data_IF_467214192590
#
_entry.id   IF_467214192590
#
_cell.length_a   1.000
_cell.length_b   1.000
_cell.length_c   1.000
_cell.angle_alpha   90.00
_cell.angle_beta   90.00
_cell.angle_gamma   90.00
#
_symmetry.space_group_name_H-M   'P 1'
#
loop_
_entity.id
_entity.type
_entity.pdbx_description
1 polymer ?
#
# COMPACT_ATOMS: atom_id res chain seq x y z
N UNK A 1 -1.48 4.50 -20.47
CA UNK A 1 -1.37 3.42 -19.57
C UNK A 1 -1.31 3.42 -17.76
N UNK A 2 -1.81 4.77 -17.36
CA UNK A 2 -1.86 4.54 -16.08
C UNK A 2 -3.27 4.28 -15.44
N UNK A 3 -4.08 3.54 -15.99
CA UNK A 3 -5.62 3.70 -15.61
C UNK A 3 -5.82 2.27 -14.85
N UNK A 4 -4.86 1.33 -14.33
CA UNK A 4 -4.83 0.18 -13.95
C UNK A 4 -4.93 -0.16 -12.78
N UNK A 5 -4.16 1.19 -11.84
CA UNK A 5 -3.60 0.75 -10.93
C UNK A 5 -4.04 1.45 -9.42
N UNK A 6 -5.13 2.58 -9.67
CA UNK A 6 -6.35 2.92 -8.47
C UNK A 6 -7.03 1.91 -8.27
N UNK A 7 -7.87 1.20 -9.16
CA UNK A 7 -8.96 0.26 -8.68
C UNK A 7 -8.56 -1.11 -7.98
N UNK A 8 -7.08 -1.11 -7.94
CA UNK A 8 -6.59 -2.46 -7.24
C UNK A 8 -6.34 -2.16 -5.69
N UNK A 9 -6.16 -0.66 -5.18
CA UNK A 9 -6.21 -0.25 -3.66
C UNK A 9 -7.74 -0.65 -2.86
N UNK A 10 -8.73 -0.23 -3.06
CA UNK A 10 -10.21 0.02 -3.39
C UNK A 10 -10.33 -1.55 -2.47
N UNK A 11 -9.85 -2.75 -3.22
CA UNK A 11 -10.73 -3.84 -3.42
C UNK A 11 -9.90 -4.70 -2.05
N UNK A 12 -8.61 -4.44 -1.37
CA UNK A 12 -7.92 -5.16 -0.87
C UNK A 12 -8.43 -4.59 1.15
N UNK A 13 -9.38 -4.17 1.27
CA UNK A 13 -9.18 -3.94 2.82
C UNK A 13 -10.50 -4.12 3.31
N UNK A 14 -10.87 -5.31 2.97
CA UNK A 14 -12.41 -5.76 3.45
C UNK A 14 -11.93 -6.67 4.15
N UNK A 15 -11.06 -7.26 4.25
CA UNK A 15 -10.73 -8.35 5.51
C UNK A 15 -9.36 -8.13 6.09
N UNK A 16 -9.73 -8.33 7.59
CA UNK A 16 -8.86 -8.31 8.19
C UNK A 16 -7.88 -6.52 9.37
N UNK A 17 -9.11 -6.57 10.50
CA UNK A 17 -8.56 -5.59 11.20
C UNK A 17 -6.97 -6.02 11.69
N UNK A 18 -5.99 -5.36 11.48
CA UNK A 18 -4.74 -5.17 11.96
C UNK A 18 -4.64 -3.53 12.12
N UNK A 19 -4.40 -3.38 13.63
CA UNK A 19 -4.16 -2.24 14.11
C UNK A 19 -3.31 -1.24 14.04
N UNK A 20 -2.82 -0.28 13.29
CA UNK A 20 -1.51 0.13 13.02
C UNK A 20 -0.94 0.57 14.76
N UNK A 21 0.31 0.08 14.86
CA UNK A 21 0.96 0.53 15.77
C UNK A 21 1.99 1.23 15.54
N UNK A 22 1.25 2.86 15.98
CA UNK A 22 2.45 3.77 16.10
C UNK A 22 3.44 3.27 17.16
N UNK A 23 4.32 3.65 16.58
CA UNK A 23 5.77 3.35 17.13
C UNK A 23 5.73 4.89 18.07
N UNK A 24 5.83 4.97 19.52
CA UNK A 24 5.88 6.20 20.22
C UNK A 24 7.13 5.99 20.50
N UNK A 25 8.56 6.71 20.33
CA UNK A 25 9.51 6.50 20.76
C UNK A 25 9.75 7.08 22.21
N UNK A 26 9.91 5.80 22.88
CA UNK A 26 9.76 6.30 24.82
C UNK A 26 12.10 6.98 24.51
N UNK A 27 11.38 8.42 24.99
CA UNK A 27 12.76 8.96 25.36
C UNK A 27 12.76 8.65 27.03
N UNK A 28 13.68 7.90 27.38
CA UNK A 28 14.20 8.00 28.49
C UNK A 28 15.30 9.02 28.77
N UNK A 29 14.90 9.83 29.65
CA UNK A 29 16.00 10.97 30.16
C UNK A 29 16.71 10.45 31.28
N UNK A 30 18.33 10.16 31.06
CA UNK A 30 19.08 10.01 32.33
C UNK A 30 20.41 11.34 32.56
N UNK A 31 20.22 11.80 33.58
CA UNK A 31 20.91 12.87 33.56
C UNK A 31 22.15 12.76 33.90
N UNK A 32 23.16 13.96 33.03
CA UNK A 32 24.22 14.79 33.14
C UNK A 32 25.22 13.72 34.76
N UNK A 33 26.43 13.61 33.97
CA UNK A 33 27.70 14.13 34.85
C UNK A 33 28.79 14.47 33.75
N UNK A 34 29.41 15.76 33.73
CA UNK A 34 30.61 15.96 33.24
C UNK A 34 32.05 14.60 33.60
N UNK A 35 32.74 14.80 32.50
CA UNK A 35 34.42 14.98 33.17
C UNK A 35 35.30 14.97 31.15
N UNK A 36 35.26 15.59 31.02
CA UNK A 36 36.59 16.02 29.88
C UNK A 36 37.68 15.10 29.55
N UNK A 37 38.35 14.98 28.61
CA UNK A 37 39.48 15.04 27.91
C UNK A 37 39.31 14.24 26.30
N UNK A 38 39.85 15.22 25.72
CA UNK A 38 40.00 14.98 24.19
C UNK A 38 40.76 14.09 23.53
N UNK A 39 40.31 13.68 22.53
CA UNK A 39 41.08 13.00 21.35
C UNK A 39 39.79 12.69 20.00
N UNK A 40 40.34 13.64 19.41
CA UNK A 40 39.87 13.96 17.51
C UNK A 40 40.19 11.88 16.88
N UNK A 41 39.31 11.45 16.71
CA UNK A 41 39.09 10.35 15.82
C UNK A 41 37.83 10.22 14.81
N UNK A 42 38.02 10.48 13.95
CA UNK A 42 37.47 10.43 12.74
C UNK A 42 36.52 9.16 12.41
N UNK A 43 35.53 9.30 11.74
CA UNK A 43 34.24 8.42 11.79
C UNK A 43 34.86 7.08 10.99
N UNK A 44 35.29 5.78 11.35
CA UNK A 44 35.87 5.35 10.45
C UNK A 44 34.04 4.79 9.95
N UNK A 45 34.05 5.13 8.40
CA UNK A 45 33.20 4.42 7.53
C UNK A 45 33.38 3.26 7.43
N UNK A 46 32.76 2.24 7.99
CA UNK A 46 32.86 0.67 8.40
C UNK A 46 31.65 0.64 6.92
N UNK A 47 32.55 0.02 5.90
CA UNK A 47 31.92 -0.17 4.43
C UNK A 47 31.47 -2.00 4.77
N UNK A 48 30.23 -2.09 5.07
CA UNK A 48 30.18 -3.33 5.08
C UNK A 48 30.91 -4.26 3.82
N UNK A 49 31.86 -5.04 4.06
CA UNK A 49 32.49 -5.58 3.44
C UNK A 49 31.53 -6.62 2.49
N UNK A 50 31.46 -6.22 0.92
CA UNK A 50 30.55 -7.22 0.26
C UNK A 50 30.70 -8.97 0.82
N UNK A 51 29.77 -9.47 0.98
CA UNK A 51 29.91 -10.86 1.13
C UNK A 51 30.16 -11.33 0.11
N UNK A 52 31.74 -11.94 -0.67
CA UNK A 52 31.84 -12.86 -1.37
C UNK A 52 31.72 -14.24 -1.82
N UNK A 53 30.76 -14.68 -1.06
CA UNK A 53 30.51 -16.38 -1.17
C UNK A 53 29.14 -16.46 -0.48
N UNK A 54 28.46 -17.74 -0.89
CA UNK A 54 27.69 -18.39 -0.32
C UNK A 54 27.59 -18.08 1.56
N UNK A 55 26.90 -17.65 1.90
CA UNK A 55 26.42 -18.78 3.46
C UNK A 55 26.05 -19.71 3.48
N UNK A 56 25.70 -20.09 4.96
CA UNK A 56 25.23 -21.60 5.41
C UNK A 56 23.92 -21.36 5.61
N UNK A 57 23.20 -20.15 5.87
CA UNK A 57 22.30 -19.80 6.63
C UNK A 57 21.08 -19.11 5.44
N UNK A 58 20.18 -20.15 5.46
CA UNK A 58 18.96 -20.01 4.41
C UNK A 58 18.08 -18.29 4.83
N UNK A 59 18.77 -18.34 6.00
CA UNK A 59 17.86 -16.90 6.39
C UNK A 59 18.78 -15.49 6.04
N UNK A 60 20.00 -16.26 4.85
CA UNK A 60 20.54 -14.79 4.48
C UNK A 60 20.26 -14.35 3.30
N UNK A 61 19.44 -14.80 2.79
CA UNK A 61 18.38 -14.31 1.63
C UNK A 61 19.60 -14.53 0.66
N UNK A 62 20.54 -15.28 0.32
CA UNK A 62 21.20 -15.27 -0.73
C UNK A 62 21.06 -16.65 -1.65
N UNK A 63 21.63 -16.11 -3.23
CA UNK A 63 21.68 -17.01 -4.35
C UNK A 63 22.78 -16.79 -4.69
N UNK A 64 23.42 -18.00 -5.80
CA UNK A 64 24.20 -18.01 -6.70
C UNK A 64 23.83 -18.42 -8.08
N UNK A 65 23.78 -17.65 -9.12
CA UNK A 65 23.45 -17.89 -10.56
C UNK A 65 24.63 -17.43 -11.21
N UNK A 66 25.31 -18.89 -12.07
CA UNK A 66 26.07 -18.95 -12.82
C UNK A 66 27.51 -18.05 -12.42
N UNK A 67 28.06 -18.55 -11.20
CA UNK A 67 28.94 -17.83 -10.20
C UNK A 67 28.91 -16.26 -9.58
N UNK A 68 27.57 -15.79 -10.25
CA UNK A 68 27.55 -14.65 -9.87
C UNK A 68 26.62 -14.45 -8.09
N UNK A 69 27.00 -13.94 -7.14
CA UNK A 69 26.32 -13.40 -5.57
C UNK A 69 25.44 -12.63 -6.37
N UNK A 70 23.80 -13.23 -5.50
CA UNK A 70 22.58 -12.26 -5.47
C UNK A 70 22.32 -12.36 -3.77
N UNK A 71 22.38 -11.06 -3.23
CA UNK A 71 22.39 -10.57 -1.85
C UNK A 71 20.87 -9.88 -1.91
N UNK A 72 20.19 -10.37 -1.24
CA UNK A 72 18.63 -9.57 -1.24
C UNK A 72 18.30 -8.49 -0.13
N UNK A 73 18.24 -7.23 0.18
CA UNK A 73 17.51 -7.01 -1.03
C UNK A 73 18.92 -6.46 -1.55
N UNK A 74 18.82 -5.87 -3.16
CA UNK A 74 19.43 -5.37 -4.16
C UNK A 74 18.86 -4.35 -4.49
N UNK A 75 19.94 -3.40 -5.08
CA UNK A 75 19.21 -2.40 -6.17
C UNK A 75 18.94 -2.97 -7.26
N UNK A 76 18.10 -2.24 -8.08
CA UNK A 76 17.87 -2.56 -9.65
C UNK A 76 18.80 -2.83 -9.92
N UNK A 77 20.24 -1.52 -10.54
CA UNK A 77 21.73 -1.25 -11.07
C UNK A 77 22.00 -2.69 -10.86
N UNK A 78 22.64 -2.67 -9.38
CA UNK A 78 23.35 -4.15 -9.02
C UNK A 78 22.79 -4.89 -9.83
N UNK A 79 21.64 -5.31 -9.66
CA UNK A 79 21.40 -6.87 -10.27
C UNK A 79 21.48 -6.63 -11.57
N UNK A 80 21.21 -5.43 -12.44
CA UNK A 80 21.72 -5.23 -14.02
C UNK A 80 23.05 -5.61 -14.35
N UNK A 81 24.16 -5.37 -13.14
CA UNK A 81 25.23 -5.39 -13.54
C UNK A 81 25.64 -6.89 -13.41
N UNK A 82 25.16 -7.65 -12.44
CA UNK A 82 25.13 -8.98 -12.53
C UNK A 82 24.77 -9.99 -13.74
N UNK A 83 24.40 -9.01 -14.98
CA UNK A 83 23.77 -9.92 -16.11
C UNK A 83 22.27 -9.90 -16.69
N UNK A 84 21.54 -9.89 -15.78
CA UNK A 84 20.31 -9.26 -15.77
C UNK A 84 19.16 -8.56 -16.38
N UNK A 85 18.50 -8.50 -17.23
CA UNK A 85 17.83 -7.57 -18.21
C UNK A 85 16.38 -7.62 -17.94
N UNK A 86 15.57 -6.76 -17.83
CA UNK A 86 13.96 -6.49 -17.72
C UNK A 86 13.70 -7.15 -18.62
N UNK A 87 12.66 -7.91 -18.70
CA UNK A 87 11.70 -8.37 -19.67
C UNK A 87 11.45 -6.96 -20.55
N UNK A 88 11.06 -7.22 -21.84
CA UNK A 88 10.59 -6.26 -23.03
C UNK A 88 9.00 -6.24 -22.36
N UNK A 89 8.47 -7.19 -21.55
CA UNK A 89 6.72 -6.87 -21.26
C UNK A 89 6.95 -5.71 -19.88
N UNK A 90 7.39 -5.58 -19.74
CA UNK A 90 8.15 -4.63 -17.95
C UNK A 90 8.44 -3.24 -18.17
N UNK A 91 8.21 -2.47 -17.55
CA UNK A 91 8.21 -1.03 -17.67
C UNK A 91 9.63 -1.22 -16.34
N UNK A 92 10.75 -0.15 -16.82
CA UNK A 92 11.91 0.09 -15.54
C UNK A 92 10.67 1.15 -14.98
N UNK A 93 9.99 2.33 -15.64
CA UNK A 93 9.26 3.51 -15.30
C UNK A 93 8.04 3.23 -14.91
N UNK A 94 7.55 1.76 -14.30
CA UNK A 94 6.45 1.72 -14.03
C UNK A 94 6.15 2.04 -12.16
N UNK A 95 5.54 2.79 -11.92
CA UNK A 95 5.54 3.21 -10.52
C UNK A 95 4.89 2.28 -9.59
N UNK A 96 5.67 2.14 -8.42
CA UNK A 96 5.08 1.53 -7.45
C UNK A 96 5.02 2.42 -6.03
N UNK A 97 4.19 2.80 -5.50
CA UNK A 97 3.74 2.93 -4.45
C UNK A 97 4.71 2.56 -3.28
N UNK A 98 4.29 3.42 -2.00
CA UNK A 98 5.35 3.58 -1.17
C UNK A 98 4.77 2.00 -0.33
N UNK A 99 5.67 1.13 0.58
CA UNK A 99 5.59 0.18 1.37
C UNK A 99 5.23 -1.11 0.18
N UNK A 100 4.85 -1.37 -0.63
CA UNK A 100 4.51 -1.75 -1.81
C UNK A 100 5.69 -2.59 -2.78
N UNK A 101 5.09 -3.52 -3.46
CA UNK A 101 5.96 -3.97 -4.51
C UNK A 101 5.62 -4.51 -5.94
N UNK A 102 6.21 -4.66 -7.17
CA UNK A 102 4.87 -5.37 -8.25
C UNK A 102 6.48 -6.39 -8.52
N UNK A 103 5.11 -7.25 -9.13
CA UNK A 103 6.53 -8.11 -10.16
C UNK A 103 6.95 -8.15 -11.34
N UNK A 104 7.98 -7.96 -11.67
CA UNK A 104 8.89 -7.93 -13.16
C UNK A 104 9.42 -9.65 -13.49
N UNK A 105 10.09 -9.12 -14.56
CA UNK A 105 10.80 -10.86 -14.83
C UNK A 105 12.17 -9.80 -15.62
N UNK A 106 12.94 -10.83 -15.30
CA UNK A 106 14.31 -10.22 -15.49
C UNK A 106 15.06 -11.65 -16.39
N UNK A 107 15.73 -11.57 -17.59
CA UNK A 107 16.28 -12.70 -18.27
C UNK A 107 17.87 -12.38 -18.00
N UNK A 108 18.53 -13.82 -17.92
CA UNK A 108 20.21 -13.75 -18.12
C UNK A 108 20.35 -15.07 -19.17
N UNK A 109 20.35 -14.56 -20.26
CA UNK A 109 20.65 -16.17 -21.20
C UNK A 109 19.74 -16.29 -21.63
N UNK A 110 19.50 -17.76 -21.29
CA UNK A 110 18.41 -18.41 -21.38
C UNK A 110 17.37 -18.85 -20.08
N UNK A 111 18.26 -18.23 -18.89
CA UNK A 111 17.22 -18.44 -17.72
C UNK A 111 16.41 -16.98 -17.33
N UNK A 112 14.69 -17.00 -16.93
CA UNK A 112 13.84 -15.97 -16.64
C UNK A 112 13.89 -16.22 -15.30
N UNK A 113 13.64 -14.94 -14.38
CA UNK A 113 12.96 -15.09 -13.13
C UNK A 113 12.31 -14.30 -12.74
N UNK A 114 11.78 -14.54 -12.26
CA UNK A 114 10.60 -13.41 -11.51
C UNK A 114 11.27 -12.19 -9.94
N UNK A 115 11.48 -11.26 -10.30
CA UNK A 115 11.29 -10.52 -9.11
C UNK A 115 10.42 -9.51 -8.51
N UNK A 116 10.40 -9.63 -7.15
CA UNK A 116 9.84 -8.42 -6.36
C UNK A 116 10.37 -7.33 -6.02
N UNK A 117 9.91 -5.78 -6.80
CA UNK A 117 10.37 -4.37 -7.01
C UNK A 117 9.90 -3.98 -5.66
N UNK A 118 10.46 -3.96 -4.65
CA UNK A 118 9.92 -3.44 -3.28
C UNK A 118 10.15 -1.70 -3.71
N UNK A 119 9.38 -1.07 -3.04
CA UNK A 119 9.48 0.67 -2.87
C UNK A 119 9.54 0.71 -1.30
N UNK A 120 10.70 0.69 -0.77
CA UNK A 120 10.72 0.90 0.81
C UNK A 120 10.98 2.31 1.04
N UNK A 121 10.45 3.65 0.02
CA UNK A 121 10.48 5.12 0.50
C UNK A 121 8.69 5.10 0.81
N UNK A 122 8.62 6.22 0.80
CA UNK A 122 7.85 7.42 1.32
C UNK A 122 7.19 8.02 0.30
N UNK A 123 8.02 8.20 -1.12
CA UNK A 123 7.67 8.78 -2.13
C UNK A 123 7.10 7.19 -3.01
N UNK A 124 6.08 7.41 -4.10
CA UNK A 124 6.46 6.78 -5.15
C UNK A 124 7.70 6.62 -6.05
N UNK A 125 7.87 5.32 -6.22
CA UNK A 125 9.04 5.05 -6.91
C UNK A 125 9.02 4.09 -8.01
N UNK A 126 9.93 4.75 -9.20
CA UNK A 126 9.51 3.49 -10.21
C UNK A 126 10.54 2.16 -10.03
N UNK A 127 10.12 1.11 -10.95
CA UNK A 127 10.70 -0.20 -11.07
C UNK A 127 12.64 0.05 -10.98
N UNK A 128 13.03 1.06 -11.56
CA UNK A 128 14.07 1.17 -11.74
C UNK A 128 15.03 1.93 -10.26
N UNK A 129 14.56 2.60 -9.43
CA UNK A 129 14.48 3.25 -8.36
C UNK A 129 14.12 2.15 -6.96
N UNK A 130 13.24 1.00 -7.30
CA UNK A 130 13.03 0.34 -6.20
C UNK A 130 14.32 -1.36 -6.35
N UNK A 131 14.09 -1.53 -5.10
CA UNK A 131 15.43 -2.65 -4.74
C UNK A 131 14.28 -4.00 -4.76
N UNK A 132 15.33 -4.98 -5.71
CA UNK A 132 14.81 -6.22 -5.46
C UNK A 132 15.22 -7.14 -4.63
N UNK A 133 13.80 -7.48 -3.72
CA UNK A 133 13.54 -7.99 -2.46
C UNK A 133 13.18 -9.25 -2.40
N UNK A 134 12.70 -9.80 -3.85
CA UNK A 134 12.08 -11.32 -3.70
C UNK A 134 12.89 -11.41 -5.11
N UNK A 135 13.30 -12.75 -5.51
CA UNK A 135 13.53 -13.56 -6.28
C UNK A 135 12.74 -15.05 -6.61
N UNK A 136 12.31 -15.41 -7.66
CA UNK A 136 12.13 -16.65 -7.58
C UNK A 136 12.66 -17.22 -9.08
N UNK A 137 13.59 -18.48 -8.48
CA UNK A 137 13.68 -18.88 -9.66
C UNK A 137 13.09 -20.61 -10.01
N UNK A 138 12.52 -20.75 -11.34
CA UNK A 138 11.61 -21.72 -11.59
C UNK A 138 11.85 -22.24 -12.68
N UNK A 139 12.83 -23.84 -12.55
CA UNK A 139 13.55 -24.40 -13.58
C UNK A 139 12.64 -25.61 -13.73
N UNK A 140 10.91 -25.71 -12.95
CA UNK A 140 10.29 -26.97 -13.39
C UNK A 140 9.97 -26.81 -14.71
N UNK A 141 10.12 -25.63 -16.02
CA UNK A 141 9.33 -25.17 -17.34
C UNK A 141 10.97 -25.21 -17.97
N UNK A 142 10.83 -26.37 -19.06
CA UNK A 142 12.03 -25.69 -20.13
C UNK A 142 12.93 -26.71 -20.05
N UNK A 143 13.87 -26.71 -21.02
CA UNK A 143 15.18 -27.64 -20.78
C UNK A 143 16.10 -26.51 -20.43
N UNK A 144 16.15 -25.83 -19.52
CA UNK A 144 17.63 -25.01 -19.05
C UNK A 144 18.48 -26.13 -18.60
N UNK A 145 20.04 -25.73 -18.89
CA UNK A 145 21.15 -26.58 -18.22
C UNK A 145 21.58 -26.02 -17.24
N UNK A 146 21.09 -26.53 -16.34
CA UNK A 146 21.38 -26.38 -15.14
C UNK A 146 23.22 -26.70 -14.72
N UNK A 147 23.60 -27.43 -15.58
CA UNK A 147 25.38 -27.77 -15.53
C UNK A 147 25.63 -26.31 -16.19
N UNK A 148 25.28 -25.91 -16.67
CA UNK A 148 26.13 -24.99 -17.74
C UNK A 148 25.78 -23.72 -16.60
N UNK A 149 24.67 -23.60 -16.14
CA UNK A 149 23.92 -22.23 -15.44
C UNK A 149 23.43 -22.73 -14.25
N UNK A 150 24.18 -22.95 -12.99
CA UNK A 150 24.02 -24.01 -11.44
C UNK A 150 23.23 -22.54 -10.97
N UNK A 151 22.47 -22.93 -10.03
CA UNK A 151 21.85 -21.85 -9.22
C UNK A 151 21.94 -22.81 -8.07
N UNK A 152 22.40 -22.28 -6.99
CA UNK A 152 22.99 -22.42 -6.07
C UNK A 152 22.14 -21.80 -4.81
N UNK A 153 22.11 -22.48 -3.49
CA UNK A 153 21.84 -21.69 -2.58
C UNK A 153 22.79 -21.40 -0.97
N UNK A 154 22.52 -21.38 -0.45
CA UNK A 154 23.40 -20.88 1.25
C UNK A 154 23.03 -22.55 1.89
N UNK A 155 24.26 -22.90 2.38
CA UNK A 155 24.13 -24.59 2.64
C UNK A 155 24.55 -25.77 1.60
N UNK A 156 25.06 -25.46 0.85
CA UNK A 156 25.51 -25.67 -0.51
C UNK A 156 24.54 -26.66 -0.78
N UNK A 157 23.46 -26.03 -0.85
CA UNK A 157 21.87 -26.43 -2.00
C UNK A 157 21.81 -25.92 -3.08
N UNK A 158 21.77 -26.85 -4.04
CA UNK A 158 21.80 -26.87 -5.78
C UNK A 158 20.55 -27.24 -6.48
N UNK A 159 19.91 -26.54 -6.93
CA UNK A 159 18.96 -26.83 -8.36
C UNK A 159 19.28 -27.39 -8.70
N UNK A 160 17.90 -28.65 -9.38
CA UNK A 160 18.51 -29.90 -10.31
C UNK A 160 18.93 -30.73 -9.48
N UNK A 161 19.68 -30.80 -8.42
CA UNK A 161 20.27 -31.75 -7.10
C UNK A 161 20.24 -31.91 -6.48
N UNK A 162 19.85 -30.76 -5.36
CA UNK A 162 19.40 -31.00 -3.82
C UNK A 162 17.80 -31.49 -4.08
N UNK A 163 17.84 -32.80 -2.82
CA UNK A 163 16.15 -33.39 -2.86
C UNK A 163 15.93 -32.68 -1.29
N UNK A 164 14.50 -33.32 -0.63
CA UNK A 164 13.96 -32.96 0.53
C UNK A 164 15.22 -32.90 1.85
N UNK A 165 15.85 -34.32 1.77
CA UNK A 165 17.08 -34.75 2.83
C UNK A 165 17.85 -33.84 2.90
N UNK A 166 18.30 -33.92 1.94
CA UNK A 166 19.58 -32.58 1.71
C UNK A 166 19.18 -31.25 2.41
N UNK A 167 18.24 -31.05 1.90
CA UNK A 167 17.37 -29.42 2.60
C UNK A 167 17.61 -29.41 4.26
N UNK A 168 17.07 -30.45 4.65
CA UNK A 168 16.70 -30.50 5.73
C UNK A 168 17.95 -30.78 6.39
N UNK A 169 18.86 -31.51 6.15
CA UNK A 169 20.07 -31.66 6.51
C UNK A 169 21.11 -30.50 6.84
N UNK A 170 20.75 -29.19 5.82
CA UNK A 170 21.37 -28.32 5.74
C UNK A 170 20.80 -27.33 6.47
N UNK A 171 19.49 -26.83 6.82
CA UNK A 171 18.49 -25.92 7.24
C UNK A 171 17.93 -26.44 8.54
N UNK A 172 17.53 -27.53 8.81
CA UNK A 172 16.43 -28.15 9.67
C UNK A 172 14.94 -28.42 9.19
N UNK A 173 14.47 -28.69 10.03
CA UNK A 173 12.87 -28.82 10.04
C UNK A 173 12.57 -27.24 9.48
N UNK A 174 11.76 -27.10 8.30
CA UNK A 174 10.88 -25.86 7.56
C UNK A 174 9.60 -25.51 8.79
N UNK A 175 9.71 -25.05 8.42
CA UNK A 175 8.40 -24.07 9.32
C UNK A 175 6.90 -24.45 9.20
N UNK A 176 6.99 -25.19 7.77
CA UNK A 176 5.65 -25.74 7.08
C UNK A 176 5.66 -26.39 5.56
N UNK A 177 5.18 -27.57 5.55
CA UNK A 177 5.40 -28.24 4.77
C UNK A 177 4.25 -28.47 3.76
N UNK A 178 3.70 -28.61 2.71
CA UNK A 178 3.11 -29.05 1.54
C UNK A 178 3.49 -30.18 1.01
N UNK A 179 2.55 -30.81 0.79
CA UNK A 179 2.58 -32.33 -0.23
C UNK A 179 1.87 -32.35 -0.88
N UNK A 180 1.94 -32.30 -2.21
CA UNK A 180 1.13 -32.70 -3.22
C UNK A 180 1.55 -33.95 -4.17
N UNK A 181 0.52 -34.27 -4.84
CA UNK A 181 1.16 -34.86 -6.43
C UNK A 181 2.31 -34.69 -7.12
N UNK A 182 2.67 -33.35 -6.97
CA UNK A 182 3.67 -32.96 -8.45
C UNK A 182 5.13 -32.69 -7.48
N UNK A 183 4.98 -32.20 -6.42
CA UNK A 183 6.14 -31.59 -5.11
C UNK A 183 5.92 -31.44 -4.09
N UNK A 184 6.62 -31.73 -3.27
CA UNK A 184 6.79 -31.28 -1.87
C UNK A 184 7.17 -29.93 -1.88
N UNK A 185 6.70 -28.75 -1.25
CA UNK A 185 7.18 -27.77 -0.94
C UNK A 185 7.20 -27.49 0.73
N UNK A 186 8.57 -26.42 0.99
CA UNK A 186 8.94 -26.52 2.61
C UNK A 186 9.41 -25.04 2.30
N UNK A 187 8.76 -24.51 3.75
CA UNK A 187 8.28 -23.34 3.63
C UNK A 187 9.82 -22.77 5.33
N UNK A 188 10.81 -22.19 4.82
CA UNK A 188 11.59 -21.79 5.95
C UNK A 188 11.06 -19.92 6.10
N UNK A 189 10.24 -19.45 7.16
CA UNK A 189 9.61 -18.37 7.30
C UNK A 189 10.50 -17.66 8.56
N UNK A 190 10.98 -16.27 8.92
CA UNK A 190 11.87 -16.29 9.61
C UNK A 190 11.00 -14.92 10.43
N UNK A 191 10.00 -14.50 9.29
CA UNK A 191 9.35 -13.66 9.92
C UNK A 191 7.69 -13.37 9.14
N UNK A 192 6.97 -11.97 8.88
CA UNK A 192 6.07 -12.03 7.83
C UNK A 192 6.87 -11.52 6.89
N UNK A 193 7.92 -10.81 6.70
CA UNK A 193 8.64 -9.94 5.50
C UNK A 193 9.99 -11.13 5.24
N UNK A 194 10.24 -12.04 5.92
CA UNK A 194 11.09 -13.06 5.47
C UNK A 194 11.19 -14.00 5.43
N UNK A 195 11.20 -14.72 4.12
CA UNK A 195 10.72 -16.43 3.82
C UNK A 195 11.06 -17.07 2.86
N UNK A 196 12.05 -17.94 2.52
CA UNK A 196 12.75 -18.93 1.58
C UNK A 196 11.64 -20.62 1.05
N UNK A 197 10.48 -20.44 0.08
CA UNK A 197 9.91 -21.45 -0.35
C UNK A 197 10.93 -22.13 -1.13
N UNK A 198 11.29 -23.56 -1.02
CA UNK A 198 11.70 -24.58 -2.10
C UNK A 198 10.74 -25.63 -2.34
N UNK A 199 10.93 -25.84 -3.47
CA UNK A 199 9.94 -26.86 -4.54
C UNK A 199 10.68 -28.43 -5.20
N UNK A 200 10.52 -29.28 -4.24
CA UNK A 200 11.57 -30.44 -4.00
C UNK A 200 10.09 -31.00 -5.34
N UNK A 201 10.34 -31.38 -6.53
CA UNK A 201 9.59 -32.17 -7.35
C UNK A 201 9.86 -33.69 -7.47
N UNK A 202 8.41 -33.98 -7.42
CA UNK A 202 8.60 -35.79 -7.11
C UNK A 202 9.15 -36.65 -8.36
N UNK A 203 8.86 -36.15 -9.26
CA UNK A 203 9.28 -37.36 -10.79
C UNK A 203 10.97 -36.72 -10.95
N UNK A 204 11.49 -35.84 -10.67
CA UNK A 204 12.96 -35.69 -10.48
C UNK A 204 13.93 -36.27 -9.01
N UNK A 205 12.91 -36.31 -7.64
CA UNK A 205 13.19 -36.15 -7.02
C UNK A 205 14.64 -34.91 -6.18
N UNK A 206 14.50 -33.77 -7.36
CA UNK A 206 15.49 -32.56 -6.88
C UNK A 206 14.24 -31.14 -6.92
N UNK A 207 14.84 -30.26 -6.30
CA UNK A 207 14.76 -28.85 -6.02
C UNK A 207 14.38 -28.21 -7.48
N UNK A 208 13.72 -27.91 -8.00
CA UNK A 208 13.54 -27.35 -9.28
C UNK A 208 12.76 -25.71 -9.04
N UNK A 209 12.43 -25.78 -8.10
CA UNK A 209 11.53 -23.65 -7.53
C UNK A 209 12.29 -23.69 -6.04
N UNK A 210 12.68 -22.16 -6.51
CA UNK A 210 13.20 -21.75 -4.88
C UNK A 210 12.87 -20.24 -5.37
N UNK A 211 12.03 -19.72 -4.35
CA UNK A 211 10.78 -18.78 -3.77
C UNK A 211 11.87 -17.80 -2.42
N UNK A 212 12.32 -17.02 -2.83
CA UNK A 212 13.32 -15.90 -2.17
C UNK A 212 12.96 -14.39 -1.87
N UNK A 213 12.32 -14.39 -0.44
CA UNK A 213 11.84 -12.80 -0.42
C UNK A 213 12.76 -12.16 1.27
N UNK A 214 13.02 -10.82 1.12
CA UNK A 214 13.77 -10.64 2.02
C UNK A 214 13.25 -9.14 2.00
N UNK A 215 11.75 -8.72 2.05
CA UNK A 215 11.12 -7.76 2.29
C UNK A 215 11.01 -6.61 3.25
N UNK A 216 12.26 -6.50 4.09
CA UNK A 216 12.49 -6.01 5.41
C UNK A 216 13.41 -5.05 4.67
N UNK A 217 13.06 -3.84 5.33
CA UNK A 217 13.66 -2.73 5.15
C UNK A 217 15.40 -2.52 5.37
N UNK A 218 16.42 -2.36 4.70
CA UNK A 218 17.49 -2.54 4.63
C UNK A 218 17.81 -1.27 5.55
N UNK A 219 18.75 -1.73 6.49
CA UNK A 219 19.55 -0.76 7.52
C UNK A 219 20.05 0.13 7.01
N UNK A 220 19.74 1.56 7.37
CA UNK A 220 20.04 2.90 6.74
C UNK A 220 19.50 3.21 5.43
N UNK A 221 18.64 2.61 5.03
CA UNK A 221 17.71 3.24 3.89
C UNK A 221 17.43 4.42 3.96
N UNK A 222 17.50 4.84 2.67
CA UNK A 222 17.36 6.85 2.87
C UNK A 222 15.86 6.55 1.88
N UNK A 223 14.51 6.71 3.13
CA UNK A 223 13.33 6.50 2.42
C UNK A 223 13.21 7.90 1.51
N UNK A 224 13.58 8.38 1.18
CA UNK A 224 13.50 10.13 0.87
C UNK A 224 13.02 11.37 1.68
N UNK A 225 12.17 12.51 1.46
CA UNK A 225 11.94 13.72 2.16
C UNK A 225 10.16 13.86 2.09
N UNK A 226 9.49 14.33 2.57
CA UNK A 226 8.25 15.05 2.75
C UNK A 226 8.54 16.16 2.10
N UNK A 227 7.87 16.56 0.46
CA UNK A 227 7.37 17.37 -0.41
C UNK A 227 6.99 18.53 0.82
N UNK A 228 7.91 19.46 0.61
CA UNK A 228 7.60 20.94 0.93
C UNK A 228 6.81 22.23 0.18
N UNK A 229 6.37 21.56 -0.79
CA UNK A 229 5.39 22.63 -2.27
C UNK A 229 4.07 21.97 -1.83
N UNK A 230 3.20 22.70 -1.90
CA UNK A 230 1.90 22.76 -1.63
C UNK A 230 1.83 22.53 -3.23
N UNK A 231 0.70 21.04 -3.26
CA UNK A 231 0.43 20.02 -4.32
C UNK A 231 -0.59 21.55 -5.55
N UNK A 232 -0.07 21.06 -6.89
CA UNK A 232 -1.19 21.60 -8.03
C UNK A 232 -2.57 21.48 -7.61
N UNK A 233 -2.88 20.40 -7.39
CA UNK A 233 -4.53 19.57 -7.20
C UNK A 233 -4.78 21.21 -5.95
N UNK A 234 -4.20 21.37 -4.91
CA UNK A 234 -4.45 21.63 -3.81
C UNK A 234 -4.76 23.12 -3.97
N UNK A 235 -3.62 24.11 -4.54
CA UNK A 235 -3.82 25.17 -5.41
C UNK A 235 -4.67 25.81 -6.01
N UNK A 236 -5.24 24.61 -6.79
CA UNK A 236 -6.31 24.83 -8.01
C UNK A 236 -7.33 24.15 -7.23
N UNK A 237 -8.05 23.61 -6.29
CA UNK A 237 -9.28 23.55 -5.85
C UNK A 237 -9.93 25.16 -5.05
N UNK A 238 -11.05 25.02 -5.67
CA UNK A 238 -11.87 26.38 -5.84
C UNK A 238 -13.14 25.57 -4.81
N UNK A 239 -13.58 26.68 -3.47
CA UNK A 239 -14.63 26.25 -2.46
C UNK A 239 -15.87 26.59 -3.32
N UNK A 240 -16.58 25.79 -3.11
CA UNK A 240 -18.21 26.32 -4.09
C UNK A 240 -19.02 27.24 -4.00
N UNK A 241 -19.72 27.78 -4.61
CA UNK A 241 -20.26 29.37 -4.08
C UNK A 241 -22.05 28.88 -3.71
N UNK A 242 -22.05 27.88 -4.27
CA UNK A 242 -23.90 26.93 -3.82
C UNK A 242 -23.59 25.60 -3.87
N UNK A 243 -24.50 24.65 -3.33
CA UNK A 243 -24.44 23.48 -3.60
C UNK A 243 -24.99 22.91 -5.36
N UNK A 244 -24.79 21.76 -5.50
CA UNK A 244 -24.93 21.75 -7.18
C UNK A 244 -26.41 21.80 -7.70
N UNK A 245 -26.75 21.24 -8.56
CA UNK A 245 -28.27 21.25 -9.09
C UNK A 245 -29.15 19.57 -8.48
N UNK A 246 -27.93 18.85 -8.54
CA UNK A 246 -27.96 17.07 -8.31
C UNK A 246 -27.41 16.70 -7.14
N UNK A 247 -28.56 15.65 -6.07
CA UNK A 247 -27.66 15.34 -5.16
C UNK A 247 -26.45 14.36 -5.40
N UNK A 248 -26.33 14.07 -6.21
CA UNK A 248 -25.07 13.60 -6.92
C UNK A 248 -23.69 14.18 -7.02
N UNK A 249 -24.22 15.55 -7.32
CA UNK A 249 -23.02 16.63 -8.01
C UNK A 249 -22.11 16.30 -6.21
N UNK A 250 -20.71 16.54 -6.86
CA UNK A 250 -19.91 16.28 -5.70
C UNK A 250 -19.76 17.62 -4.61
N UNK A 251 -20.72 18.91 -4.96
CA UNK A 251 -21.01 20.27 -4.20
C UNK A 251 -21.55 19.02 -2.72
N UNK A 252 -21.35 19.70 -1.77
CA UNK A 252 -21.74 19.35 0.36
C UNK A 252 -21.65 20.42 0.43
N UNK A 253 -22.94 20.79 1.82
CA UNK A 253 -22.93 21.77 2.84
C UNK A 253 -22.56 21.46 4.14
N UNK A 254 -21.64 21.31 4.54
CA UNK A 254 -21.07 20.31 6.27
C UNK A 254 -20.90 21.45 6.78
N UNK A 255 -21.47 21.66 8.26
CA UNK A 255 -21.65 22.27 9.25
C UNK A 255 -21.26 23.67 8.81
N UNK A 256 -22.46 24.30 7.99
CA UNK A 256 -22.86 25.22 7.47
C UNK A 256 -21.87 25.92 6.41
N UNK A 257 -20.94 25.13 5.78
CA UNK A 257 -19.72 25.31 4.78
C UNK A 257 -19.68 24.59 3.26
N UNK A 258 -19.73 25.13 2.13
CA UNK A 258 -19.69 24.48 1.47
C UNK A 258 -18.28 23.74 1.13
N UNK A 259 -18.55 22.72 0.70
CA UNK A 259 -17.26 21.80 -0.35
C UNK A 259 -17.62 20.93 -1.44
N UNK A 260 -16.62 21.16 -2.40
CA UNK A 260 -16.67 20.04 -3.31
C UNK A 260 -16.03 18.79 -2.81
N UNK A 261 -16.03 17.45 -2.70
CA UNK A 261 -15.63 16.79 -2.83
C UNK A 261 -15.11 16.02 -4.62
N UNK A 262 -13.31 15.56 -4.16
CA UNK A 262 -12.73 16.02 -3.45
C UNK A 262 -12.31 16.87 -3.05
N UNK A 263 -12.35 17.28 -1.72
CA UNK A 263 -11.97 18.25 -0.65
C UNK A 263 -10.28 18.38 -0.09
N UNK A 264 -9.40 19.68 -0.36
CA UNK A 264 -8.24 19.45 0.24
C UNK A 264 -8.70 19.60 2.07
N UNK A 265 -7.79 19.04 3.19
CA UNK A 265 -7.79 19.34 4.67
C UNK A 265 -7.87 20.73 4.87
N UNK A 266 -7.00 21.23 4.44
CA UNK A 266 -6.96 22.73 4.09
C UNK A 266 -7.52 23.66 3.93
N UNK A 267 -8.81 23.36 3.00
CA UNK A 267 -10.06 24.05 2.99
C UNK A 267 -10.98 23.81 4.17
N UNK A 268 -11.04 22.60 4.78
CA UNK A 268 -11.82 22.33 6.15
C UNK A 268 -11.10 22.91 7.40
N UNK A 269 -9.40 22.99 7.40
CA UNK A 269 -8.97 24.18 8.16
C UNK A 269 -9.12 25.68 8.07
N UNK A 270 -9.57 26.35 6.95
CA UNK A 270 -9.97 27.61 6.60
C UNK A 270 -11.01 27.79 7.04
N UNK A 271 -11.90 26.96 7.32
CA UNK A 271 -13.19 26.59 7.67
C UNK A 271 -13.49 26.62 9.29
N UNK A 272 -12.59 26.69 9.62
CA UNK A 272 -12.46 26.43 11.25
C UNK A 272 -12.65 25.25 12.06
N UNK A 273 -12.01 24.43 11.34
CA UNK A 273 -11.94 22.74 11.93
C UNK A 273 -10.35 22.85 12.26
N UNK A 274 -9.87 22.26 13.50
CA UNK A 274 -8.80 21.97 14.23
C UNK A 274 -8.39 20.32 13.93
N UNK A 275 -7.43 19.89 13.61
CA UNK A 275 -6.94 18.52 13.55
C UNK A 275 -6.10 18.26 14.84
N UNK A 276 -6.96 17.31 15.24
CA UNK A 276 -6.98 16.54 16.69
C UNK A 276 -5.75 15.34 17.04
N UNK A 277 -4.99 15.65 17.96
CA UNK A 277 -3.93 15.04 18.21
C UNK A 277 -2.84 14.11 16.96
N UNK A 278 -2.87 15.36 16.02
CA UNK A 278 -2.31 14.98 14.81
C UNK A 278 -0.89 16.00 14.78
N UNK A 279 -0.14 15.32 14.74
CA UNK A 279 1.40 15.79 14.89
C UNK A 279 1.87 17.10 13.94
N UNK A 280 2.36 18.40 14.57
CA UNK A 280 3.12 19.32 13.88
C UNK A 280 3.89 18.90 12.38
N UNK A 281 4.40 17.95 12.36
CA UNK A 281 5.15 17.03 10.95
C UNK A 281 4.45 16.39 10.55
N UNK A 282 2.90 15.83 11.09
CA UNK A 282 2.45 14.33 10.30
C UNK A 282 2.64 14.47 8.72
N UNK A 283 2.95 13.41 7.32
CA UNK A 283 2.78 13.46 6.79
C UNK A 283 1.78 12.38 6.07
N UNK A 284 1.32 12.04 4.96
CA UNK A 284 1.34 10.97 4.39
C UNK A 284 1.86 10.76 3.02
N UNK A 285 2.41 9.59 3.13
CA UNK A 285 3.42 8.98 1.79
C UNK A 285 2.28 8.98 0.69
N UNK A 286 3.34 9.21 -0.47
CA UNK A 286 2.95 9.16 -1.69
C UNK A 286 1.69 8.19 -1.93
N UNK A 287 0.83 8.61 -2.47
CA UNK A 287 -0.90 7.77 -2.92
C UNK A 287 -1.38 7.38 -1.96
N UNK A 288 -0.81 7.64 -0.30
CA UNK A 288 -1.04 7.01 0.55
C UNK A 288 -2.85 7.82 1.01
N UNK A 289 -2.79 6.90 2.36
CA UNK A 289 -4.04 6.90 2.60
C UNK A 289 -3.78 6.81 4.58
N UNK A 290 -4.21 8.02 5.17
CA UNK A 290 -4.06 8.51 6.79
C UNK A 290 -5.86 8.62 7.02
N UNK A 291 -6.15 8.53 8.59
CA UNK A 291 -6.78 8.65 9.27
C UNK A 291 -6.84 9.32 10.30
N UNK A 292 -7.29 10.76 10.12
CA UNK A 292 -7.21 11.70 11.06
C UNK A 292 -8.60 12.30 11.79
N UNK A 293 -8.52 12.40 13.08
CA UNK A 293 -9.54 13.38 13.74
C UNK A 293 -9.71 14.97 13.57
N UNK A 294 -10.54 15.30 13.49
CA UNK A 294 -10.98 16.24 12.92
C UNK A 294 -12.06 17.23 14.43
N UNK A 295 -11.78 18.52 14.63
CA UNK A 295 -12.88 19.01 15.73
C UNK A 295 -13.04 20.77 15.40
N UNK A 296 -14.39 20.84 14.94
CA UNK A 296 -14.98 21.53 15.00
C UNK A 296 -16.65 21.86 16.39
N UNK A 297 -16.56 23.07 16.65
CA UNK A 297 -17.43 23.57 17.44
C UNK A 297 -17.86 22.40 18.97
N UNK A 298 -16.83 21.63 19.67
CA UNK A 298 -16.77 20.58 20.51
C UNK A 298 -16.92 19.37 19.47
N UNK A 299 -17.12 18.89 18.49
CA UNK A 299 -17.42 17.63 17.69
C UNK A 299 -15.92 17.51 17.32
N UNK A 300 -16.14 16.11 17.06
CA UNK A 300 -15.21 15.35 16.50
C UNK A 300 -15.85 14.22 15.32
N UNK A 301 -14.74 14.30 14.54
CA UNK A 301 -15.17 13.44 13.14
C UNK A 301 -13.86 12.89 12.69
N UNK A 302 -14.02 11.58 12.60
CA UNK A 302 -12.62 11.05 12.44
C UNK A 302 -12.66 11.20 10.23
N UNK A 303 -11.69 11.65 9.74
CA UNK A 303 -11.64 11.95 8.16
C UNK A 303 -10.69 10.54 7.60
N UNK A 304 -11.02 9.49 6.17
CA UNK A 304 -10.14 9.47 5.42
C UNK A 304 -9.31 10.17 4.79
N UNK A 305 -8.14 10.58 4.88
CA UNK A 305 -7.43 11.76 4.20
C UNK A 305 -6.87 10.64 2.77
N UNK A 306 -6.54 11.00 1.71
CA UNK A 306 -5.78 10.75 0.27
C UNK A 306 -4.84 11.58 0.15
N UNK A 307 -3.51 11.02 0.38
CA UNK A 307 -2.76 11.86 -0.62
C UNK A 307 -2.31 11.53 -2.11
N UNK A 308 -3.37 12.62 -2.98
CA UNK A 308 -3.26 12.40 -4.13
C UNK A 308 -2.32 12.39 -5.27
N UNK A 309 -0.96 12.53 -4.53
CA UNK A 309 0.33 12.94 -5.40
C UNK A 309 1.13 11.96 -5.27
N UNK A 310 2.53 11.65 -6.13
CA UNK A 310 3.01 10.65 -5.83
C UNK A 310 4.01 10.88 -5.18
N UNK A 311 4.73 11.98 -4.29
CA UNK A 311 5.41 12.54 -3.40
C UNK A 311 4.53 12.56 -2.03
N UNK A 312 5.18 11.99 -1.00
CA UNK A 312 4.45 12.43 0.44
C UNK A 312 4.44 13.76 0.97
N UNK A 313 3.62 14.13 1.72
CA UNK A 313 3.36 16.16 1.59
C UNK A 313 2.27 15.88 3.31
N UNK A 314 2.72 16.88 3.72
CA UNK A 314 1.97 17.24 4.79
C UNK A 314 0.68 17.17 4.54
N UNK A 315 -0.16 16.59 6.05
CA UNK A 315 -1.77 16.22 6.05
C UNK A 315 -2.40 17.21 5.63
N UNK A 316 -2.51 18.38 5.64
CA UNK A 316 -3.27 19.87 5.24
C UNK A 316 -3.49 19.60 3.50
N UNK A 317 -2.08 19.28 2.73
CA UNK A 317 -2.35 19.11 1.26
C UNK A 317 -2.94 17.74 0.99
N UNK A 318 -3.06 16.64 1.45
CA UNK A 318 -4.13 15.39 1.50
C UNK A 318 -6.11 15.95 1.31
N UNK A 319 -6.69 14.89 0.65
CA UNK A 319 -8.11 14.89 0.05
C UNK A 319 -8.99 13.86 1.57
N UNK A 320 -9.83 14.74 1.48
CA UNK A 320 -11.35 14.36 2.32
C UNK A 320 -11.79 13.91 0.68
N UNK A 321 -12.42 12.31 0.25
CA UNK A 321 -12.78 12.04 -1.07
C UNK A 321 -14.64 11.47 -0.73
N UNK A 322 -14.32 11.14 0.97
CA UNK A 322 -15.53 10.78 1.64
C UNK A 322 -15.79 11.31 2.38
N UNK A 323 -16.98 11.49 2.94
CA UNK A 323 -17.90 12.44 4.17
C UNK A 323 -18.73 11.13 4.82
N UNK A 324 -18.90 10.49 5.50
CA UNK A 324 -19.98 9.77 6.23
C UNK A 324 -20.31 10.83 7.60
N UNK A 325 -21.37 10.81 7.88
CA UNK A 325 -22.58 11.19 9.11
C UNK A 325 -23.31 10.17 9.29
N UNK A 326 -23.15 9.35 10.44
CA UNK A 326 -23.84 9.08 11.22
C UNK A 326 -24.23 10.44 12.56
N UNK A 327 -25.46 10.49 12.43
CA UNK A 327 -25.82 11.10 13.91
C UNK A 327 -26.51 10.09 14.74
N UNK A 328 -25.87 10.23 15.84
CA UNK A 328 -26.27 10.15 17.14
C UNK A 328 -27.19 10.70 17.47
N UNK A 329 -26.59 12.49 17.17
CA UNK A 329 -27.48 13.59 17.52
C UNK A 329 -27.55 14.58 16.51
N UNK A 330 -28.81 14.37 15.44
CA UNK A 330 -29.42 15.22 14.29
C UNK A 330 -29.40 16.36 14.40
N UNK A 331 -29.47 17.35 15.77
CA UNK A 331 -29.11 19.09 16.25
C UNK A 331 -28.34 19.10 15.45
N UNK A 332 -27.09 18.53 15.78
CA UNK A 332 -25.10 19.27 16.15
C UNK A 332 -24.52 18.93 14.35
N UNK A 333 -24.68 18.08 13.57
CA UNK A 333 -24.02 17.09 12.72
C UNK A 333 -24.79 17.64 11.00
N UNK A 334 -25.34 18.73 10.77
CA UNK A 334 -25.81 18.96 9.81
C UNK A 334 -24.78 18.95 8.26
N UNK A 335 -25.17 17.86 7.32
CA UNK A 335 -25.14 17.30 6.38
C UNK A 335 -26.31 18.08 5.21
N UNK A 336 -25.93 18.48 3.95
CA UNK A 336 -26.90 18.55 2.90
C UNK A 336 -26.25 18.58 1.48
N UNK A 337 -26.82 17.82 1.14
CA UNK A 337 -27.06 17.59 -0.32
C UNK A 337 -27.91 18.88 -1.08
N UNK A 338 -27.54 19.04 -2.40
CA UNK A 338 -28.83 19.38 -3.37
C UNK A 338 -30.16 18.96 -3.51
N UNK A 339 -30.53 19.49 -3.79
CA UNK A 339 -32.40 19.42 -3.74
C UNK A 339 -32.90 19.21 -2.05
N UNK A 340 -32.13 19.68 -0.90
CA UNK A 340 -32.46 19.81 0.68
C UNK A 340 -32.54 17.91 1.51
N UNK A 341 -31.82 17.72 -0.11
CA UNK A 341 -31.60 15.94 0.95
C UNK A 341 -30.96 16.50 2.36
N UNK A 342 -31.29 15.51 3.24
CA UNK A 342 -30.16 15.76 4.63
C UNK A 342 -30.90 14.32 5.68
N UNK A 343 -30.77 14.24 6.67
CA UNK A 343 -30.80 13.58 7.24
C UNK A 343 -32.88 13.23 7.78
N UNK A 344 -33.49 12.46 7.97
CA UNK A 344 -34.83 12.20 7.74
C UNK A 344 -35.53 12.25 6.55
N UNK A 345 -34.99 12.37 5.35
CA UNK A 345 -35.68 12.06 3.99
C UNK A 345 -36.09 10.61 3.92
N UNK A 346 -37.01 10.41 2.92
CA UNK A 346 -37.72 9.51 2.56
C UNK A 346 -36.97 8.69 1.93
N UNK A 347 -36.95 7.34 2.19
CA UNK A 347 -36.21 6.65 0.89
C UNK A 347 -37.36 6.53 -0.28
N UNK A 348 -38.50 6.16 0.02
CA UNK A 348 -39.26 6.54 -1.47
C UNK A 348 -38.85 7.40 -2.55
N UNK A 349 -38.62 8.35 -1.80
CA UNK A 349 -38.41 9.76 -2.69
C UNK A 349 -37.14 9.53 -3.22
N UNK A 350 -36.14 9.21 -1.95
CA UNK A 350 -34.30 9.10 -2.59
C UNK A 350 -34.36 8.33 -4.29
N UNK A 351 -35.40 6.60 -4.05
CA UNK A 351 -35.53 6.15 -5.07
C UNK A 351 -36.13 6.54 -6.27
N UNK A 352 -37.32 7.84 -5.90
CA UNK A 352 -38.08 8.10 -6.94
C UNK A 352 -36.95 8.80 -7.74
N UNK A 353 -36.29 9.85 -6.96
CA UNK A 353 -35.38 11.01 -7.57
C UNK A 353 -34.27 10.18 -8.00
N UNK A 354 -34.05 9.19 -7.82
CA UNK A 354 -32.60 8.20 -8.68
C UNK A 354 -33.28 7.94 -10.12
N UNK A 355 -34.44 7.17 -9.96
CA UNK A 355 -35.11 6.83 -11.14
C UNK A 355 -35.38 8.20 -12.28
N UNK A 356 -36.16 9.15 -11.67
CA UNK A 356 -35.84 10.29 -12.56
C UNK A 356 -34.55 10.77 -13.30
N UNK A 357 -33.44 10.46 -12.92
CA UNK A 357 -31.93 10.76 -13.49
C UNK A 357 -31.65 9.50 -13.43
N UNK A 358 -32.34 8.69 -13.93
CA UNK A 358 -31.73 7.17 -14.68
C UNK A 358 -30.61 7.05 -13.86
N UNK A 359 -30.37 7.57 -12.23
CA UNK A 359 -29.12 6.56 -11.65
C UNK A 359 -29.52 5.19 -11.53
N UNK A 360 -28.54 4.35 -11.29
CA UNK A 360 -28.36 3.17 -10.63
C UNK A 360 -28.71 3.20 -9.34
N UNK A 361 -29.20 2.15 -8.57
CA UNK A 361 -29.07 1.97 -6.76
C UNK A 361 -29.03 0.62 -7.01
N UNK A 362 -28.68 0.07 -5.45
CA UNK A 362 -28.60 -0.96 -4.38
C UNK A 362 -29.82 -0.77 -3.21
N UNK A 363 -30.83 -1.37 -3.11
CA UNK A 363 -31.86 -1.32 -2.01
C UNK A 363 -32.22 -2.36 -1.25
N UNK A 364 -31.37 -2.23 -0.27
CA UNK A 364 -31.03 -3.31 1.24
C UNK A 364 -31.96 -2.87 2.15
N UNK A 365 -31.77 -3.79 3.23
CA UNK A 365 -33.31 -3.41 4.70
C UNK A 365 -32.99 -2.41 5.28
N UNK A 366 -31.58 -2.08 5.73
CA UNK A 366 -30.88 -1.01 5.90
C UNK A 366 -30.08 -0.15 5.53
N UNK A 367 -29.92 0.02 4.23
CA UNK A 367 -29.13 1.00 3.26
C UNK A 367 -29.77 1.15 1.92
N UNK A 368 -29.59 2.18 1.18
CA UNK A 368 -29.89 2.47 -0.17
C UNK A 368 -28.57 3.45 -0.62
N UNK A 369 -27.78 2.43 -1.39
CA UNK A 369 -26.35 3.27 -2.39
C UNK A 369 -26.95 3.69 -3.88
N UNK A 370 -26.65 5.03 -3.98
CA UNK A 370 -27.29 5.12 -5.30
C UNK A 370 -25.76 6.00 -5.87
N UNK A 371 -25.90 5.63 -7.72
CA UNK A 371 -24.14 6.03 -8.19
C UNK A 371 -24.90 5.84 -9.93
N UNK A 372 -24.27 7.01 -10.61
CA UNK A 372 -24.72 7.37 -12.08
C UNK A 372 -24.53 6.15 -12.63
N UNK A 373 -23.81 5.24 -12.43
CA UNK A 373 -23.70 4.18 -13.75
C UNK A 373 -22.69 2.70 -13.35
N UNK A 374 -22.58 1.68 -13.54
CA UNK A 374 -21.72 0.81 -12.84
C UNK A 374 -20.11 0.83 -12.68
N UNK A 375 -19.90 1.56 -13.72
CA UNK A 375 -18.43 1.83 -13.57
C UNK A 375 -18.21 2.82 -12.69
N UNK A 376 -19.00 3.44 -12.23
CA UNK A 376 -18.55 4.52 -11.30
C UNK A 376 -19.25 4.63 -9.96
N UNK A 377 -19.58 3.25 -9.70
CA UNK A 377 -20.09 2.79 -8.44
C UNK A 377 -18.85 2.91 -7.44
N UNK A 378 -17.82 2.58 -7.07
CA UNK A 378 -16.78 2.78 -6.76
C UNK A 378 -16.28 4.18 -6.05
N UNK A 379 -16.35 4.86 -7.76
CA UNK A 379 -15.75 6.44 -7.39
C UNK A 379 -17.00 7.50 -7.31
N UNK A 380 -18.43 7.15 -7.43
CA UNK A 380 -19.06 8.47 -6.98
C UNK A 380 -20.09 7.67 -7.03
N UNK A 381 -20.69 7.72 -5.73
CA UNK A 381 -21.66 7.61 -4.93
C UNK A 381 -22.18 8.08 -3.37
N UNK A 382 -23.06 7.74 -3.14
CA UNK A 382 -24.27 8.47 -2.20
C UNK A 382 -25.25 7.00 -1.38
N UNK A 383 -24.43 6.63 -0.18
CA UNK A 383 -25.04 5.75 0.51
C UNK A 383 -26.27 6.63 1.88
N UNK A 384 -27.27 5.59 1.65
CA UNK A 384 -28.25 6.40 2.76
C UNK A 384 -28.24 5.05 3.81
N UNK A 385 -28.42 5.55 5.06
CA UNK A 385 -28.75 4.20 5.90
C UNK A 385 -29.62 4.44 6.52
N UNK A 386 -30.64 3.84 6.84
CA UNK A 386 -31.63 3.59 7.73
C UNK A 386 -31.58 3.07 9.21
N UNK A 387 -32.09 3.32 10.01
CA UNK A 387 -32.64 2.95 11.54
C UNK A 387 -33.54 1.81 11.67
N UNK A 388 -33.03 0.48 11.76
CA UNK A 388 -34.07 -0.57 11.65
C UNK A 388 -35.16 -0.40 12.95
N UNK A 389 -34.81 0.04 14.28
CA UNK A 389 -34.81 0.34 15.60
C UNK A 389 -36.02 1.68 15.44
N UNK A 390 -35.44 2.98 14.88
CA UNK A 390 -36.15 3.74 14.62
C UNK A 390 -37.21 4.10 13.84
N UNK A 391 -36.58 4.07 12.38
CA UNK A 391 -37.78 3.80 10.55
C UNK A 391 -36.76 3.74 9.63
N UNK A 392 -37.06 2.21 9.20
CA UNK A 392 -36.45 1.82 7.98
C UNK A 392 -36.59 2.50 6.58
N UNK A 393 -37.64 4.07 6.69
CA UNK A 393 -38.09 4.63 5.69
C UNK A 393 -37.51 5.87 5.73
N UNK A 394 -36.77 6.46 6.78
CA UNK A 394 -36.00 7.75 7.02
C UNK A 394 -34.46 7.62 6.96
N UNK A 395 -33.51 8.39 6.77
CA UNK A 395 -32.16 8.50 6.17
C UNK A 395 -31.86 9.18 7.69
N UNK A 396 -30.99 7.69 8.51
CA UNK A 396 -30.39 8.17 9.83
C UNK A 396 -28.84 8.73 9.56
N UNK A 397 -28.42 8.44 8.25
CA UNK A 397 -26.81 8.84 8.30
C UNK A 397 -26.68 8.54 6.52
N UNK A 398 -25.83 9.34 5.67
CA UNK A 398 -25.63 9.53 4.95
C UNK A 398 -23.73 9.32 4.32
N UNK A 399 -23.43 9.01 3.66
CA UNK A 399 -22.34 8.53 3.11
C UNK A 399 -22.20 9.39 1.49
N UNK A 400 -21.21 10.25 1.24
CA UNK A 400 -20.63 10.98 -0.01
C UNK A 400 -19.74 10.17 -0.17
N UNK A 401 -19.42 9.80 -1.62
CA UNK A 401 -18.09 9.72 -1.88
C UNK A 401 -17.67 9.76 -3.28
N UNK A 402 -16.83 11.05 -3.49
CA UNK A 402 -16.53 11.36 -4.84
C UNK A 402 -14.58 11.25 -4.65
N UNK A 403 -14.53 10.54 -5.85
CA UNK A 403 -13.07 10.48 -6.17
C UNK A 403 -12.81 11.58 -7.32
N UNK A 404 -11.34 12.03 -7.44
CA UNK A 404 -11.09 12.91 -8.68
C UNK A 404 -11.44 12.22 -9.68
N UNK A 405 -12.05 13.17 -11.02
CA UNK A 405 -12.38 12.44 -12.39
C UNK A 405 -11.03 12.50 -12.64
N UNK A 406 -10.65 11.23 -13.91
CA UNK A 406 -9.60 11.20 -14.77
C UNK A 406 -9.63 12.23 -15.49
N UNK A 407 -9.01 12.90 -16.15
CA UNK A 407 -8.32 13.66 -17.12
C UNK A 407 -8.00 12.73 -18.62
#
# INVERSE_FOLDING_TARGET
>A
MRKKYLAFLLAGCMTAGVPSMAWAAEQTTEAVSEETSGGEAAPSEETAAAQTALGTDVYSFQAEYAGNLIQLPVKYEDFTVLGWTLSKNDSPDTMVPPGSYTMVTFNNGEASVYADMMNFGINEAAVSDCLVAGIKFDMSWGDIDLTANPVKLPGGISMGVSNVDDIKAAYGEPSDTYDSDLYTKMTYQKDTYERVELYVYKETNTLLQADIRNFKEPEGFDKGSVSTEVPEIVTNYQTPAALGSDFMDPEVEFMGNLYRLPAPVSAFLDNGWEMKDVAEDAFVEGVGLEFIDMMKDNQTVSFSVYNLTENATSVENCFVTELDFGSYDPEVLALKLSENITLGADKSELIAKAGERGYLYEDEDNYLTIYPDKDSKLEHSVQFWFNEEESTTKVASITVHHEMDEE
#
